data_IF_187736272919
#
_entry.id   IF_187736272919
#
_cell.length_a   1.000
_cell.length_b   1.000
_cell.length_c   1.000
_cell.angle_alpha   90.00
_cell.angle_beta   90.00
_cell.angle_gamma   90.00
#
_symmetry.space_group_name_H-M   'P 1'
#
loop_
_entity.id
_entity.type
_entity.pdbx_description
1 polymer ?
#
# COMPACT_ATOMS: atom_id res chain seq x y z
N UNK A 1 -3.25 23.96 20.36
CA UNK A 1 -4.27 24.47 19.71
C UNK A 1 -5.43 23.18 19.14
N UNK A 2 -6.15 22.53 19.82
CA UNK A 2 -7.15 21.77 19.05
C UNK A 2 -7.10 21.83 17.63
N UNK A 3 -6.95 21.13 16.49
CA UNK A 3 -7.18 21.29 15.49
C UNK A 3 -8.64 20.38 14.78
N UNK A 4 -9.93 20.61 14.46
CA UNK A 4 -10.37 19.45 13.82
C UNK A 4 -11.04 20.11 12.59
N UNK A 5 -11.48 18.90 11.98
CA UNK A 5 -12.66 19.50 10.60
C UNK A 5 -12.44 17.91 9.73
N UNK A 6 -12.64 17.83 8.48
CA UNK A 6 -13.12 16.91 7.59
C UNK A 6 -12.07 17.10 6.70
N UNK A 7 -11.30 16.01 5.70
CA UNK A 7 -10.39 15.52 4.99
C UNK A 7 -11.13 16.03 3.35
N UNK A 8 -12.19 16.57 3.10
CA UNK A 8 -12.51 17.28 2.08
C UNK A 8 -12.04 18.53 1.66
N UNK A 9 -12.63 19.27 2.64
CA UNK A 9 -10.87 20.87 3.37
C UNK A 9 -10.19 20.68 3.53
N UNK A 10 -9.57 19.61 4.04
CA UNK A 10 -7.80 19.72 4.57
C UNK A 10 -7.34 18.39 4.27
N UNK A 11 -7.14 17.66 3.01
CA UNK A 11 -6.38 16.62 3.13
C UNK A 11 -5.53 16.18 3.40
N UNK A 12 -4.96 15.21 3.78
CA UNK A 12 -3.99 14.68 4.52
C UNK A 12 -2.59 15.01 4.78
N UNK A 13 -2.19 15.39 3.22
CA UNK A 13 -1.06 15.85 3.00
C UNK A 13 -1.04 17.62 3.36
N UNK A 14 -2.11 18.01 3.47
CA UNK A 14 -2.51 19.40 4.01
C UNK A 14 -2.35 19.27 5.59
N UNK A 15 -3.12 18.85 6.35
CA UNK A 15 -2.96 18.73 7.26
C UNK A 15 -1.32 18.22 7.87
N UNK A 16 -0.64 16.64 7.41
CA UNK A 16 0.52 16.68 7.91
C UNK A 16 1.24 18.09 7.44
N UNK A 17 1.61 18.76 6.38
CA UNK A 17 2.13 20.23 6.41
C UNK A 17 2.22 20.99 7.81
N UNK A 18 0.61 21.00 7.84
CA UNK A 18 0.23 22.06 9.05
C UNK A 18 0.61 21.72 10.29
N UNK A 19 0.82 20.56 10.40
CA UNK A 19 1.27 19.38 11.39
C UNK A 19 2.75 19.72 11.93
N UNK A 20 3.05 19.88 10.30
CA UNK A 20 4.68 19.94 10.41
C UNK A 20 5.67 19.57 11.45
N UNK A 21 5.57 21.25 12.11
CA UNK A 21 6.26 21.37 13.55
C UNK A 21 5.69 20.76 14.91
N UNK A 22 4.23 20.23 14.83
CA UNK A 22 3.70 20.12 15.88
C UNK A 22 3.99 18.36 16.69
N UNK A 23 3.79 17.99 18.29
CA UNK A 23 3.80 17.04 18.55
C UNK A 23 2.47 17.05 19.07
N UNK A 24 1.85 15.44 19.05
CA UNK A 24 0.36 14.82 19.59
C UNK A 24 -0.17 13.81 18.63
N UNK A 25 -1.36 13.58 18.83
CA UNK A 25 -2.16 12.85 17.94
C UNK A 25 -3.04 13.08 17.01
N UNK A 26 -3.17 12.92 15.65
CA UNK A 26 -3.66 13.12 14.63
C UNK A 26 -4.91 12.11 14.74
N UNK A 27 -6.24 12.02 14.98
CA UNK A 27 -7.48 10.96 15.04
C UNK A 27 -8.43 11.18 14.03
N UNK A 28 -8.33 9.99 13.18
CA UNK A 28 -9.31 10.49 11.90
C UNK A 28 -10.49 9.23 11.90
N UNK A 29 -11.38 9.33 11.64
CA UNK A 29 -12.45 8.32 11.22
C UNK A 29 -13.30 8.32 10.28
N UNK A 30 -14.60 7.91 10.43
CA UNK A 30 -16.02 8.36 8.68
C UNK A 30 -15.14 8.50 7.59
N UNK A 31 -13.62 7.43 7.92
CA UNK A 31 -13.27 6.97 6.02
C UNK A 31 -13.89 5.42 5.73
N UNK A 32 -14.40 5.54 4.45
CA UNK A 32 -14.84 4.24 4.47
C UNK A 32 -13.93 3.39 3.79
N UNK A 33 -14.53 2.15 4.40
CA UNK A 33 -13.44 0.97 4.42
C UNK A 33 -12.18 1.21 5.50
N UNK A 34 -11.83 2.04 6.10
CA UNK A 34 -10.91 2.03 6.94
C UNK A 34 -11.70 2.48 8.40
N UNK A 35 -10.47 1.50 9.36
CA UNK A 35 -11.27 1.87 10.88
C UNK A 35 -10.40 3.04 11.53
N UNK A 36 -11.09 3.43 12.36
CA UNK A 36 -10.50 4.64 13.18
C UNK A 36 -9.10 4.85 12.99
N UNK A 37 -8.42 5.45 12.38
CA UNK A 37 -6.78 5.57 12.72
C UNK A 37 -6.28 7.10 13.44
N UNK A 38 -5.37 6.80 13.90
CA UNK A 38 -4.37 7.44 14.65
C UNK A 38 -2.97 7.53 14.38
N UNK A 39 -2.37 8.84 13.67
CA UNK A 39 -1.69 9.17 14.07
C UNK A 39 -0.66 10.30 14.37
N UNK A 40 0.47 9.28 15.35
CA UNK A 40 1.31 9.47 16.64
C UNK A 40 2.44 10.59 16.00
N UNK A 41 2.05 11.95 16.12
CA UNK A 41 3.39 12.68 15.23
C UNK A 41 4.77 13.33 16.02
N UNK A 42 5.53 13.30 15.93
CA UNK A 42 7.11 14.15 16.35
C UNK A 42 6.90 15.72 15.37
N UNK A 43 7.64 16.43 15.41
CA UNK A 43 7.97 17.61 14.67
C UNK A 43 9.00 16.51 13.59
N UNK A 44 8.37 16.55 12.19
CA UNK A 44 8.84 16.04 10.99
C UNK A 44 8.83 14.60 10.87
N UNK A 45 7.97 14.24 11.46
CA UNK A 45 7.95 12.10 11.71
C UNK A 45 6.77 12.33 11.98
N UNK A 46 6.64 10.83 11.41
CA UNK A 46 5.19 9.77 11.85
C UNK A 46 6.05 9.03 13.02
N UNK A 47 5.46 8.81 14.07
CA UNK A 47 6.34 8.33 14.89
C UNK A 47 5.51 6.86 14.73
N UNK A 48 4.45 6.91 14.70
CA UNK A 48 3.58 6.16 14.54
C UNK A 48 2.23 5.75 14.57
N UNK A 49 1.53 4.71 14.04
CA UNK A 49 0.01 4.90 13.13
C UNK A 49 -0.89 3.72 13.79
N UNK A 50 -1.58 3.78 14.32
CA UNK A 50 -2.51 2.91 15.45
C UNK A 50 -3.87 2.69 14.95
N UNK A 51 -4.27 1.70 14.52
CA UNK A 51 -5.70 1.66 14.62
C UNK A 51 -6.65 0.38 15.65
N UNK A 52 -7.61 0.83 16.36
CA UNK A 52 -8.36 0.33 17.66
C UNK A 52 -7.34 0.11 18.64
N UNK A 53 -6.38 1.35 19.10
CA UNK A 53 -5.42 1.26 19.82
C UNK A 53 -4.32 0.50 19.60
N UNK A 54 -4.14 -0.03 18.82
CA UNK A 54 -2.91 -0.62 18.65
C UNK A 54 -2.10 -0.38 17.29
N UNK A 55 -0.69 -0.52 17.51
CA UNK A 55 0.38 -0.23 16.88
C UNK A 55 0.12 -1.03 15.56
N UNK A 56 0.31 -0.40 14.56
CA UNK A 56 0.43 -1.18 12.92
C UNK A 56 1.67 -1.52 12.66
N UNK A 57 1.97 -2.38 12.22
CA UNK A 57 3.32 -2.93 11.51
C UNK A 57 3.56 -2.06 10.31
N UNK A 58 5.06 -2.42 9.63
CA UNK A 58 5.13 -1.16 8.96
C UNK A 58 4.34 -1.18 7.49
N UNK A 59 4.17 -2.21 6.71
CA UNK A 59 3.29 -2.64 5.92
C UNK A 59 1.51 -1.96 5.94
N UNK A 60 1.07 -2.62 6.94
CA UNK A 60 -0.09 -1.86 7.16
C UNK A 60 -0.15 -0.32 7.21
N UNK A 61 0.60 0.14 8.24
CA UNK A 61 0.85 1.69 8.46
C UNK A 61 0.81 2.06 6.67
N UNK A 62 1.72 1.94 6.13
CA UNK A 62 1.81 2.05 4.39
C UNK A 62 0.29 2.26 3.56
N UNK A 63 -0.12 1.07 3.79
CA UNK A 63 -1.44 1.34 3.20
C UNK A 63 -2.50 1.27 3.36
N UNK A 64 -2.54 2.21 5.25
CA UNK A 64 -3.63 2.89 5.62
C UNK A 64 -2.86 4.43 5.27
N UNK A 65 -1.88 4.75 5.37
CA UNK A 65 -1.30 5.84 4.83
C UNK A 65 -1.90 6.19 3.12
N UNK A 66 -1.48 5.59 2.10
CA UNK A 66 -2.18 5.09 1.03
C UNK A 66 -3.99 5.53 0.50
N UNK A 67 -4.54 4.63 1.37
CA UNK A 67 -6.07 5.22 1.55
C UNK A 67 -6.46 6.51 2.44
N UNK A 68 -5.79 7.00 3.32
CA UNK A 68 -6.11 8.71 3.98
C UNK A 68 -5.61 9.27 2.28
N UNK A 69 -4.54 9.21 1.98
CA UNK A 69 -4.14 10.08 1.00
C UNK A 69 -5.45 10.21 -0.17
N UNK A 70 -5.48 9.05 -0.53
CA UNK A 70 -6.99 9.29 -1.47
C UNK A 70 -8.17 9.62 -1.01
N UNK A 71 -8.69 9.31 0.20
CA UNK A 71 -9.43 9.55 1.19
C UNK A 71 -10.05 11.30 0.71
N UNK A 72 -11.02 11.87 -0.17
CA UNK A 72 -11.52 12.91 0.40
C UNK A 72 -13.13 13.35 1.18
N UNK A 73 -12.85 12.18 1.72
CA UNK A 73 -14.09 12.54 3.13
C UNK A 73 -13.97 11.48 4.63
N UNK A 74 -13.86 12.27 5.31
CA UNK A 74 -13.72 11.98 6.75
C UNK A 74 -13.46 12.53 7.61
N UNK A 75 -13.24 12.42 8.69
CA UNK A 75 -13.43 13.59 10.19
C UNK A 75 -11.99 13.26 10.74
N UNK A 76 -11.22 14.75 10.77
CA UNK A 76 -10.32 14.31 11.83
C UNK A 76 -10.05 15.65 12.99
N UNK A 77 -9.50 15.61 13.82
CA UNK A 77 -8.83 16.01 15.13
C UNK A 77 -7.39 15.83 15.55
N UNK A 78 -6.71 16.75 16.00
CA UNK A 78 -5.23 17.12 16.45
C UNK A 78 -5.75 17.39 17.81
N UNK A 79 -4.85 16.74 18.65
CA UNK A 79 -4.70 16.14 19.96
C UNK A 79 -3.08 16.39 20.31
N UNK A 80 -2.64 17.74 20.77
CA UNK A 80 -1.58 18.39 21.13
C UNK A 80 -1.44 17.47 22.11
N UNK A 81 0.25 17.39 21.70
CA UNK A 81 1.29 16.47 22.75
C UNK A 81 0.49 15.46 23.45
N UNK A 82 -0.58 14.57 22.68
CA UNK A 82 -0.81 13.07 23.17
C UNK A 82 0.26 12.03 22.56
N UNK A 83 0.80 11.32 23.41
CA UNK A 83 1.72 10.40 23.21
C UNK A 83 1.14 8.63 23.07
N UNK A 84 1.23 7.91 22.18
CA UNK A 84 1.08 6.71 22.05
C UNK A 84 1.80 5.78 23.49
N UNK A 85 0.72 5.17 24.13
CA UNK A 85 1.07 4.36 25.42
C UNK A 85 2.25 2.84 25.09
N UNK A 86 2.30 3.13 24.13
CA UNK A 86 3.19 1.87 23.58
C UNK A 86 4.73 2.09 22.62
N UNK A 87 6.20 1.83 22.08
CA UNK A 87 7.22 1.71 22.07
C UNK A 87 7.35 1.55 20.60
N UNK A 88 6.78 0.71 19.90
CA UNK A 88 6.94 0.58 18.59
C UNK A 88 6.87 2.18 17.64
N UNK A 89 7.68 2.03 17.06
CA UNK A 89 8.08 3.22 16.15
C UNK A 89 8.65 2.60 14.96
N UNK A 90 7.60 3.97 13.47
CA UNK A 90 8.00 4.00 12.26
C UNK A 90 8.73 4.50 12.12
N UNK A 91 8.91 5.69 12.84
CA UNK A 91 9.86 6.91 12.68
C UNK A 91 10.27 7.49 11.92
N UNK A 92 9.19 7.79 11.03
CA UNK A 92 8.98 7.70 9.21
C UNK A 92 9.03 9.73 8.99
N UNK A 93 10.13 10.37 8.32
CA UNK A 93 9.92 11.44 7.85
C UNK A 93 8.86 11.86 7.24
N UNK A 94 8.04 12.70 7.79
CA UNK A 94 6.85 12.80 7.15
C UNK A 94 6.79 13.35 5.45
N UNK A 95 7.54 14.01 5.14
CA UNK A 95 8.15 14.49 3.90
C UNK A 95 8.64 13.63 3.32
N UNK A 96 8.94 12.65 3.14
CA UNK A 96 10.33 11.54 2.61
C UNK A 96 8.88 10.54 2.36
N UNK A 97 8.05 10.34 3.67
CA UNK A 97 6.94 9.36 3.41
C UNK A 97 5.86 9.98 2.71
N UNK A 98 5.32 11.08 2.69
CA UNK A 98 4.31 12.23 1.25
C UNK A 98 4.69 12.08 0.00
N UNK A 99 6.09 11.94 -0.42
CA UNK A 99 6.92 12.17 -1.77
C UNK A 99 7.03 10.17 -2.35
N UNK A 100 7.17 9.79 -1.49
CA UNK A 100 6.62 8.36 -1.45
C UNK A 100 5.55 7.65 -2.14
N UNK A 101 4.51 8.48 -1.28
CA UNK A 101 3.26 7.73 -1.24
C UNK A 101 2.73 8.85 -2.32
N UNK A 102 3.20 9.88 -2.50
CA UNK A 102 2.47 10.57 -4.05
C UNK A 102 2.91 9.98 -5.22
N UNK A 103 4.21 9.41 -5.01
CA UNK A 103 4.85 8.80 -6.92
C UNK A 103 4.48 7.43 -6.58
N UNK A 104 4.18 7.11 -5.78
CA UNK A 104 3.42 5.72 -5.63
C UNK A 104 2.13 5.68 -6.14
N UNK A 105 1.12 6.78 -5.46
CA UNK A 105 -0.15 6.85 -5.65
C UNK A 105 -0.29 6.94 -8.40
N UNK A 106 0.49 8.15 -8.26
CA UNK A 106 0.82 9.00 -9.75
C UNK A 106 1.21 7.13 -10.29
N UNK A 107 2.02 6.39 -9.81
CA UNK A 107 2.32 5.61 -10.57
C UNK A 107 1.72 4.19 -10.56
N UNK A 108 0.25 4.03 -9.46
CA UNK A 108 -0.87 2.86 -9.59
C UNK A 108 -1.79 3.77 -10.55
N UNK A 109 -1.83 5.16 -10.66
CA UNK A 109 -3.03 5.75 -11.68
C UNK A 109 -2.52 5.58 -13.16
N UNK A 110 -1.40 5.85 -13.31
CA UNK A 110 -0.41 5.61 -14.58
C UNK A 110 -0.34 4.23 -15.47
N UNK A 111 -0.39 3.28 -14.45
CA UNK A 111 -0.63 1.79 -14.71
C UNK A 111 -1.91 0.99 -14.83
N UNK A 112 -2.58 1.55 -13.97
CA UNK A 112 -3.79 1.30 -13.84
C UNK A 112 -4.52 0.53 -14.84
N UNK A 113 -4.54 0.46 -15.96
CA UNK A 113 -4.64 -0.55 -16.74
C UNK A 113 -4.06 -1.45 -17.47
N UNK A 114 -2.56 -1.43 -16.86
CA UNK A 114 -1.68 -2.62 -17.02
C UNK A 114 -1.48 -3.25 -15.88
N UNK A 115 -1.75 -3.34 -14.63
CA UNK A 115 -2.15 -3.99 -13.88
C UNK A 115 -2.25 -5.21 -13.81
N UNK A 116 -1.64 -6.21 -14.31
CA UNK A 116 -2.15 -7.80 -14.16
C UNK A 116 -3.50 -7.97 -13.49
N UNK A 117 -3.79 -9.56 -14.06
CA UNK A 117 -5.16 -9.71 -13.51
C UNK A 117 -4.63 -10.14 -12.23
N UNK A 118 -5.83 -10.15 -10.94
CA UNK A 118 -5.44 -10.62 -9.46
C UNK A 118 -5.08 -12.19 -9.18
N UNK A 119 -5.87 -12.80 -10.26
CA UNK A 119 -5.46 -14.36 -10.42
C UNK A 119 -4.50 -14.81 -11.06
N UNK A 120 -3.67 -13.66 -11.73
CA UNK A 120 -2.34 -13.77 -12.09
C UNK A 120 -1.41 -14.71 -11.52
N UNK A 121 -0.67 -15.90 -11.78
CA UNK A 121 0.15 -16.83 -10.83
C UNK A 121 1.41 -15.93 -11.28
N UNK A 122 2.27 -15.60 -10.58
CA UNK A 122 3.62 -15.32 -10.38
C UNK A 122 4.64 -16.34 -9.86
N UNK A 123 6.17 -16.37 -10.93
CA UNK A 123 6.51 -17.31 -9.51
C UNK A 123 7.96 -16.66 -9.85
N UNK A 124 9.19 -16.76 -9.38
CA UNK A 124 10.31 -16.22 -9.64
C UNK A 124 11.20 -16.89 -10.40
N UNK A 125 12.53 -16.43 -11.17
CA UNK A 125 12.49 -16.54 -12.41
C UNK A 125 14.28 -16.40 -12.61
N UNK A 126 14.00 -15.09 -12.08
CA UNK A 126 15.44 -14.33 -11.95
C UNK A 126 15.89 -14.13 -10.49
N UNK A 127 17.09 -13.28 -10.69
CA UNK A 127 17.66 -12.76 -9.14
C UNK A 127 16.93 -11.19 -9.19
N UNK A 128 16.42 -11.30 -7.87
CA UNK A 128 15.85 -10.39 -7.01
C UNK A 128 16.65 -9.13 -7.06
N UNK A 129 15.97 -8.22 -7.78
CA UNK A 129 16.65 -6.65 -7.96
C UNK A 129 16.79 -6.02 -6.64
N UNK A 130 18.65 -5.88 -6.94
CA UNK A 130 18.81 -5.39 -5.66
C UNK A 130 18.39 -4.01 -5.04
N UNK A 131 17.69 -3.24 -5.96
CA UNK A 131 16.66 -2.14 -5.36
C UNK A 131 16.08 -2.05 -4.12
N UNK A 132 16.82 -1.01 -3.89
CA UNK A 132 16.22 -1.13 -2.00
C UNK A 132 14.58 -0.27 -1.59
N UNK A 133 13.90 -0.45 -3.00
CA UNK A 133 12.76 0.14 -3.05
C UNK A 133 11.71 -1.38 -2.74
N UNK A 134 12.38 -2.54 -3.44
CA UNK A 134 11.41 -3.95 -3.56
C UNK A 134 12.03 -5.01 -2.38
N UNK A 135 13.52 -4.87 -1.78
CA UNK A 135 14.04 -5.20 -0.94
C UNK A 135 13.21 -5.98 0.32
N UNK A 136 12.55 -5.12 1.09
CA UNK A 136 11.49 -5.42 2.24
C UNK A 136 10.31 -6.38 1.40
N UNK A 137 9.64 -6.29 0.29
CA UNK A 137 8.62 -6.72 -0.50
C UNK A 137 9.25 -7.89 -0.85
N UNK A 138 10.14 -8.21 -1.36
CA UNK A 138 11.13 -9.67 -2.28
C UNK A 138 11.23 -10.05 -0.51
N UNK A 139 11.69 -9.70 0.54
CA UNK A 139 11.92 -10.57 1.58
C UNK A 139 10.82 -11.54 2.27
N UNK A 140 9.95 -10.78 2.14
CA UNK A 140 8.36 -11.36 2.22
C UNK A 140 7.61 -12.05 1.80
N UNK A 141 7.67 -11.73 0.55
CA UNK A 141 7.09 -12.42 -0.90
C UNK A 141 7.55 -13.37 -1.61
N UNK A 142 9.19 -14.17 -1.33
CA UNK A 142 9.84 -14.92 -1.95
C UNK A 142 9.62 -16.22 -1.39
N UNK A 143 8.78 -16.72 0.19
CA UNK A 143 8.58 -17.92 0.21
C UNK A 143 7.33 -18.69 -0.92
N UNK A 144 6.20 -17.23 -0.41
CA UNK A 144 5.23 -17.26 -1.78
C UNK A 144 5.19 -17.50 -3.27
N UNK A 145 6.41 -16.57 -3.79
CA UNK A 145 6.69 -16.26 -4.99
C UNK A 145 7.52 -17.59 -5.56
N UNK A 146 8.39 -18.60 -4.65
CA UNK A 146 8.68 -19.60 -4.84
C UNK A 146 7.96 -20.64 -5.21
N UNK A 147 6.55 -20.71 -4.67
CA UNK A 147 5.56 -21.94 -5.11
C UNK A 147 4.96 -21.19 -6.00
N UNK A 148 4.50 -20.16 -6.61
CA UNK A 148 4.03 -19.62 -7.23
C UNK A 148 2.40 -19.24 -6.61
N UNK A 149 2.26 -18.04 -6.71
CA UNK A 149 1.18 -17.52 -5.75
C UNK A 149 0.02 -16.45 -6.65
N UNK A 150 -0.83 -16.10 -6.92
CA UNK A 150 -1.82 -15.12 -7.19
C UNK A 150 -0.81 -13.59 -6.24
N UNK A 151 -1.54 -12.40 -6.77
CA UNK A 151 -1.51 -11.07 -6.83
C UNK A 151 -2.76 -11.11 -4.86
N UNK A 152 -3.72 -12.00 -5.40
CA UNK A 152 -4.72 -11.64 -4.39
C UNK A 152 -4.10 -12.63 -3.21
N UNK A 153 -3.52 -13.60 -3.34
CA UNK A 153 -2.92 -14.47 -2.00
C UNK A 153 -1.93 -13.48 -1.45
N UNK A 154 -1.07 -12.99 -2.67
CA UNK A 154 0.21 -12.43 -1.66
C UNK A 154 -0.86 -11.24 -0.84
N UNK A 155 -1.53 -10.46 -1.42
CA UNK A 155 -1.88 -9.33 -1.33
C UNK A 155 -2.69 -9.77 0.52
N UNK A 156 -2.97 -10.91 0.80
CA UNK A 156 -4.14 -11.54 1.71
C UNK A 156 -3.15 -11.72 2.72
N UNK A 157 -2.04 -12.79 2.48
CA UNK A 157 -0.46 -12.81 3.13
C UNK A 157 0.14 -11.85 3.55
N UNK A 158 0.53 -11.10 3.15
CA UNK A 158 1.53 -9.68 3.16
C UNK A 158 0.52 -8.63 4.02
N UNK A 159 -1.04 -8.66 3.82
CA UNK A 159 -2.13 -7.93 4.76
C UNK A 159 -2.23 -6.32 3.80
N UNK A 160 -1.43 -6.73 2.48
CA UNK A 160 -1.18 -5.19 1.69
C UNK A 160 -2.62 -4.75 0.93
N UNK A 161 -2.32 -4.47 -0.08
CA UNK A 161 -3.63 -3.95 -0.90
C UNK A 161 -3.30 -4.37 -2.01
N UNK A 162 -4.48 -4.87 -3.02
CA UNK A 162 -4.26 -5.83 -3.85
C UNK A 162 -3.42 -5.21 -5.03
N UNK A 163 -3.69 -3.93 -5.21
CA UNK A 163 -3.19 -3.07 -6.37
C UNK A 163 -2.19 -2.91 -6.05
N UNK A 164 -1.39 -2.68 -4.73
CA UNK A 164 -0.17 -2.03 -4.51
C UNK A 164 0.79 -3.80 -4.82
N UNK A 165 0.33 -4.67 -4.51
CA UNK A 165 0.62 -5.59 -4.91
C UNK A 165 1.17 -6.45 -6.24
N UNK A 166 -0.02 -5.89 -7.04
CA UNK A 166 -0.04 -6.28 -8.41
C UNK A 166 0.85 -5.08 -9.15
N UNK A 167 1.16 -3.89 -8.84
CA UNK A 167 2.59 -3.22 -9.03
C UNK A 167 3.74 -3.41 -9.09
N UNK A 168 3.61 -4.13 -8.08
CA UNK A 168 5.18 -4.68 -7.72
C UNK A 168 5.21 -5.88 -8.74
N UNK A 169 4.45 -6.54 -8.58
CA UNK A 169 4.85 -8.08 -9.59
C UNK A 169 4.98 -7.65 -11.08
N UNK A 170 4.16 -6.54 -11.28
CA UNK A 170 4.12 -5.79 -12.52
C UNK A 170 5.61 -5.14 -12.58
N UNK A 171 6.02 -4.62 -11.64
CA UNK A 171 7.72 -3.74 -12.20
C UNK A 171 8.57 -5.05 -12.20
N UNK A 172 8.45 -6.29 -10.90
CA UNK A 172 9.43 -7.35 -11.04
C UNK A 172 9.82 -8.17 -12.25
N UNK A 173 8.52 -8.39 -12.78
CA UNK A 173 7.73 -8.98 -13.91
C UNK A 173 8.95 -8.14 -15.40
N UNK A 174 8.77 -7.12 -15.06
CA UNK A 174 9.48 -6.02 -16.41
C UNK A 174 11.06 -5.60 -15.86
N UNK A 175 11.60 -6.27 -14.88
CA UNK A 175 13.02 -6.05 -14.44
C UNK A 175 13.47 -7.78 -14.53
N UNK A 176 12.73 -8.92 -14.99
CA UNK A 176 13.48 -10.26 -15.45
C UNK A 176 12.75 -10.82 -14.37
N UNK A 177 12.59 -10.93 -12.88
CA UNK A 177 12.90 -11.14 -11.99
C UNK A 177 11.67 -12.15 -11.67
N UNK A 178 10.41 -12.01 -11.62
CA UNK A 178 9.18 -12.80 -12.06
C UNK A 178 8.64 -13.28 -13.49
N UNK A 179 8.16 -14.23 -13.67
CA UNK A 179 7.93 -14.52 -15.17
C UNK A 179 5.72 -15.09 -14.43
N UNK A 180 5.07 -14.70 -15.32
CA UNK A 180 3.69 -14.97 -15.48
C UNK A 180 3.51 -16.55 -15.90
N UNK A 181 3.02 -17.32 -15.16
CA UNK A 181 2.93 -18.68 -15.16
C UNK A 181 1.41 -18.30 -16.00
N UNK A 182 1.50 -19.07 -17.15
CA UNK A 182 0.60 -19.22 -18.41
C UNK A 182 -0.75 -19.75 -17.46
N UNK A 183 -2.31 -19.39 -17.19
CA UNK A 183 -3.32 -19.97 -16.66
C UNK A 183 -3.45 -21.04 -17.80
N UNK A 184 -3.35 -21.84 -17.43
CA UNK A 184 -3.84 -23.18 -17.99
C UNK A 184 -5.32 -23.32 -17.58
N UNK A 185 -5.91 -22.42 -18.60
CA UNK A 185 -7.11 -22.33 -18.92
C UNK A 185 -7.86 -21.30 -19.96
N UNK A 186 -7.22 -21.47 -21.02
CA UNK A 186 -7.60 -20.70 -22.28
C UNK A 186 -6.91 -21.82 -23.12
N UNK A 187 -8.03 -22.91 -23.40
CA UNK A 187 -7.54 -23.68 -24.54
C UNK A 187 -8.08 -22.89 -25.81
N UNK A 188 -7.09 -23.04 -26.85
CA UNK A 188 -7.48 -22.44 -27.73
C UNK A 188 -8.80 -22.94 -28.22
N UNK A 189 -9.99 -21.95 -28.58
CA UNK A 189 -11.27 -22.78 -29.30
C UNK A 189 -10.19 -23.10 -30.81
N UNK A 190 -9.87 -23.89 -30.74
CA UNK A 190 -9.39 -24.59 -32.43
C UNK A 190 -10.42 -25.41 -32.73
N UNK A 191 -11.43 -24.39 -33.34
CA UNK A 191 -12.38 -24.59 -34.57
C UNK A 191 -11.42 -25.44 -34.98
N UNK A 192 -11.64 -26.99 -34.90
CA UNK A 192 -11.24 -27.92 -36.09
C UNK A 192 -12.23 -28.36 -37.05
N UNK A 193 -11.82 -28.00 -37.88
CA UNK A 193 -12.71 -28.50 -39.58
C UNK A 193 -13.13 -29.44 -39.35
N UNK A 194 -13.99 -30.15 -40.55
CA UNK A 194 -14.75 -31.51 -41.11
C UNK A 194 -16.05 -31.54 -41.17
N UNK A 195 -17.03 -31.16 -42.21
CA UNK A 195 -16.75 -31.66 -43.74
C UNK A 195 -17.88 -31.92 -44.46
N UNK A 196 -17.92 -31.82 -45.97
CA UNK A 196 -18.62 -32.36 -46.90
C UNK A 196 -19.85 -32.42 -46.39
N UNK A 197 -21.18 -32.21 -46.49
CA UNK A 197 -22.09 -32.68 -48.03
C UNK A 197 -22.39 -31.38 -48.91
#
# INVERSE_FOLDING_TARGET
MALFGSLDSMPLEELLLVLKSKEGALEIWNVKGLPATTLYLKPGRIRSIDQRGKPLPPEAAKAVLLTLLKAREGSFEFLPNLRPRHRVRLNWPTEKALLSLVTLHDELDRYRDQLPDPQTRFRLQGSPPEDARYRGFLEKAAPYLERGTTAQELAQALASPVDLVRLYLLKLERLGALRREAQKGAAPLLFGKGGAA
#
